data_IF_434622638171
#
_entry.id   IF_434622638171
#
_cell.length_a   1.000
_cell.length_b   1.000
_cell.length_c   1.000
_cell.angle_alpha   90.00
_cell.angle_beta   90.00
_cell.angle_gamma   90.00
#
_symmetry.space_group_name_H-M   'P 1'
#
loop_
_entity.id
_entity.type
_entity.pdbx_description
1 polymer ?
#
# COMPACT_ATOMS: atom_id res chain seq x y z
N UNK A 1 6.78 -7.00 11.81
CA UNK A 1 6.09 -8.38 12.79
C UNK A 1 5.50 -7.95 14.23
N UNK A 2 6.83 -7.94 15.14
CA UNK A 2 6.32 -7.64 16.42
C UNK A 2 6.06 -5.82 16.85
N UNK A 3 6.33 -4.70 16.00
CA UNK A 3 5.94 -3.67 15.96
C UNK A 3 4.57 -3.32 15.70
N UNK A 4 4.79 -3.93 14.08
CA UNK A 4 2.90 -3.80 13.89
C UNK A 4 2.16 -4.55 14.82
N UNK A 5 2.24 -5.70 15.08
CA UNK A 5 1.38 -6.18 16.43
C UNK A 5 1.26 -5.12 17.90
N UNK A 6 2.09 -4.88 17.94
CA UNK A 6 1.87 -3.92 19.36
C UNK A 6 1.42 -2.31 18.74
N UNK A 7 1.51 -2.45 17.65
CA UNK A 7 0.84 -1.17 17.18
C UNK A 7 -0.90 -0.76 16.95
N UNK A 8 -1.17 -2.08 16.17
CA UNK A 8 -2.83 -2.92 16.33
C UNK A 8 -3.07 -2.95 17.71
N UNK A 9 -2.64 -3.87 18.45
CA UNK A 9 -2.59 -3.90 20.26
C UNK A 9 -3.59 -2.44 20.83
N UNK A 10 -1.85 -1.15 20.56
CA UNK A 10 -2.74 -0.11 21.25
C UNK A 10 -3.52 0.98 20.54
N UNK A 11 -3.85 0.58 19.23
CA UNK A 11 -4.87 0.72 17.99
C UNK A 11 -6.38 0.40 18.98
N UNK A 12 -6.49 -0.85 18.97
CA UNK A 12 -7.34 -1.82 19.83
C UNK A 12 -8.02 -1.35 21.33
N UNK A 13 -7.07 -1.13 22.20
CA UNK A 13 -7.30 -0.55 23.36
C UNK A 13 -7.40 0.93 23.51
N UNK A 14 -7.08 1.88 22.42
CA UNK A 14 -7.62 3.50 22.18
C UNK A 14 -9.34 3.21 22.21
N UNK A 15 -9.71 1.90 21.76
CA UNK A 15 -11.66 2.00 21.29
C UNK A 15 -11.55 2.34 19.43
N UNK A 16 -12.86 2.07 19.28
CA UNK A 16 -13.66 2.30 18.23
C UNK A 16 -13.53 4.26 17.74
N UNK A 17 -13.69 4.92 18.75
CA UNK A 17 -13.31 6.12 18.79
C UNK A 17 -12.48 6.72 18.28
N UNK A 18 -11.32 6.18 18.29
CA UNK A 18 -9.96 6.96 18.21
C UNK A 18 -9.72 7.64 16.91
N UNK A 19 -9.91 8.59 16.93
CA UNK A 19 -9.75 9.68 16.07
C UNK A 19 -8.49 9.28 15.01
N UNK A 20 -7.51 8.92 15.23
CA UNK A 20 -6.52 8.69 14.29
C UNK A 20 -6.27 6.95 13.89
N UNK A 21 -7.30 6.06 14.35
CA UNK A 21 -7.45 4.61 14.03
C UNK A 21 -6.70 4.41 12.70
N UNK A 22 -7.69 5.12 11.44
CA UNK A 22 -7.02 4.59 10.28
C UNK A 22 -5.52 4.87 9.41
N UNK A 23 -5.34 6.26 9.80
CA UNK A 23 -3.83 6.64 9.49
C UNK A 23 -2.50 5.23 10.34
N UNK A 24 -3.15 5.17 11.46
CA UNK A 24 -2.21 3.89 12.11
C UNK A 24 -2.21 2.78 11.57
N UNK A 25 -3.75 2.32 10.93
CA UNK A 25 -3.86 0.95 10.37
C UNK A 25 -2.71 1.10 9.16
N UNK A 26 -2.82 2.23 8.38
CA UNK A 26 -2.08 2.17 7.30
C UNK A 26 -0.72 1.90 7.77
N UNK A 27 -0.34 2.75 8.86
CA UNK A 27 1.52 2.71 9.22
C UNK A 27 1.59 1.23 9.79
N UNK A 28 0.45 0.29 10.14
CA UNK A 28 0.93 -1.12 10.81
C UNK A 28 0.85 -2.02 9.16
N UNK A 29 -0.02 -1.67 8.19
CA UNK A 29 0.07 -2.11 7.27
C UNK A 29 1.44 -1.98 6.41
N UNK A 30 1.92 -0.23 6.31
CA UNK A 30 3.47 -0.67 5.86
C UNK A 30 4.31 -1.41 6.30
N UNK A 31 4.35 -1.49 7.80
CA UNK A 31 5.27 -2.37 8.61
C UNK A 31 4.92 -3.79 8.43
N UNK A 32 4.15 -4.61 7.98
CA UNK A 32 3.90 -5.56 7.33
C UNK A 32 4.22 -5.93 6.22
N UNK A 33 3.85 -4.93 5.12
CA UNK A 33 4.92 -5.03 3.79
C UNK A 33 6.42 -5.01 3.83
N UNK A 34 6.61 -4.29 4.67
CA UNK A 34 8.47 -4.00 5.11
C UNK A 34 9.17 -5.04 5.07
N UNK A 35 8.14 -6.08 5.69
CA UNK A 35 8.68 -7.89 6.28
C UNK A 35 8.13 -8.53 5.23
N UNK A 36 7.45 -8.44 4.28
CA UNK A 36 6.97 -9.71 3.10
C UNK A 36 7.90 -8.91 2.13
N UNK A 37 7.26 -7.68 1.42
CA UNK A 37 7.54 -7.02 0.93
C UNK A 37 8.89 -6.79 0.46
N UNK A 38 9.38 -6.32 1.25
CA UNK A 38 11.24 -5.22 1.09
C UNK A 38 12.01 -6.66 1.84
N UNK A 39 11.71 -7.36 3.21
CA UNK A 39 12.18 -8.51 3.50
C UNK A 39 12.19 -9.92 2.37
N UNK A 40 11.03 -10.44 2.47
CA UNK A 40 11.00 -11.77 2.19
C UNK A 40 11.07 -11.85 0.74
N UNK A 41 10.63 -10.83 -0.04
CA UNK A 41 10.33 -11.01 -1.78
C UNK A 41 12.16 -10.73 -1.87
N UNK A 42 12.61 -9.20 -0.98
CA UNK A 42 13.79 -8.69 -1.82
C UNK A 42 14.77 -9.67 -1.30
N UNK A 43 14.97 -10.38 -0.22
CA UNK A 43 15.83 -11.54 -0.03
C UNK A 43 15.71 -12.86 -1.16
N UNK A 44 14.46 -13.04 -1.84
CA UNK A 44 14.36 -14.33 -2.37
C UNK A 44 15.56 -13.81 -4.05
N UNK A 45 15.14 -12.76 -4.14
CA UNK A 45 15.97 -12.26 -5.39
C UNK A 45 17.64 -11.37 -5.40
N UNK A 46 17.76 -11.57 -3.98
CA UNK A 46 19.47 -10.92 -3.63
C UNK A 46 20.11 -11.78 -3.38
N UNK A 47 20.33 -13.45 -4.04
CA UNK A 47 21.68 -13.82 -3.18
C UNK A 47 22.18 -14.23 -4.38
N UNK A 48 23.60 -14.03 -4.91
CA UNK A 48 24.06 -13.52 -6.29
C UNK A 48 23.62 -14.66 -7.23
N UNK A 49 23.70 -16.34 -6.85
CA UNK A 49 23.62 -17.18 -7.42
C UNK A 49 21.47 -17.43 -8.14
N UNK A 50 20.86 -16.72 -7.40
CA UNK A 50 19.49 -16.53 -7.70
C UNK A 50 19.20 -15.42 -8.88
N UNK A 51 20.07 -13.92 -8.61
CA UNK A 51 19.85 -12.83 -9.06
C UNK A 51 19.95 -13.61 -10.18
N UNK A 52 22.02 -14.02 -10.57
CA UNK A 52 21.78 -14.63 -12.28
C UNK A 52 20.99 -14.75 -13.08
N UNK A 53 19.99 -15.44 -12.30
CA UNK A 53 18.96 -16.44 -13.46
C UNK A 53 17.54 -15.43 -12.99
N UNK A 54 17.50 -14.46 -12.17
CA UNK A 54 16.27 -13.71 -11.82
C UNK A 54 16.41 -12.52 -12.29
N UNK A 55 17.18 -12.24 -12.26
CA UNK A 55 17.51 -10.64 -12.94
C UNK A 55 16.48 -10.30 -13.92
N UNK A 56 15.84 -9.24 -13.94
CA UNK A 56 14.94 -8.31 -14.58
C UNK A 56 13.60 -9.78 -15.31
N UNK A 57 13.06 -10.49 -14.27
CA UNK A 57 12.06 -10.97 -14.77
C UNK A 57 11.25 -10.37 -13.85
N UNK A 58 9.98 -11.06 -13.61
CA UNK A 58 8.68 -10.78 -12.99
C UNK A 58 9.04 -10.73 -11.77
N UNK A 59 9.82 -11.74 -11.10
CA UNK A 59 9.83 -11.40 -9.38
C UNK A 59 10.58 -10.27 -8.70
N UNK A 60 11.51 -9.63 -9.99
CA UNK A 60 11.95 -8.25 -9.31
C UNK A 60 10.19 -7.19 -9.68
N UNK A 61 9.24 -7.51 -10.45
CA UNK A 61 8.31 -6.66 -10.46
C UNK A 61 7.21 -7.01 -9.14
N UNK A 62 7.02 -8.52 -8.81
CA UNK A 62 6.70 -9.05 -7.25
C UNK A 62 7.09 -8.09 -6.27
N UNK A 63 8.36 -8.49 -5.89
CA UNK A 63 9.35 -7.50 -4.94
C UNK A 63 8.98 -6.32 -4.96
N UNK A 64 9.06 -5.02 -6.18
CA UNK A 64 9.19 -4.00 -6.46
C UNK A 64 7.72 -3.27 -6.04
N UNK A 65 6.37 -4.30 -6.66
CA UNK A 65 5.26 -3.07 -5.88
C UNK A 65 4.76 -3.73 -4.62
N UNK A 66 5.38 -4.98 -4.02
CA UNK A 66 4.80 -5.39 -2.45
C UNK A 66 6.38 -4.22 -1.66
N UNK A 67 7.17 -3.99 -2.20
CA UNK A 67 7.67 -3.09 -1.51
C UNK A 67 7.98 -1.58 -1.49
N UNK A 68 7.78 -0.80 -2.67
CA UNK A 68 7.60 0.60 -3.07
C UNK A 68 6.55 1.07 -2.39
N UNK A 69 4.73 0.23 -3.04
CA UNK A 69 3.74 0.30 -3.05
C UNK A 69 3.44 0.21 -1.05
N UNK A 70 3.57 -1.20 -1.44
CA UNK A 70 3.19 -1.96 0.28
C UNK A 70 4.26 -1.27 1.14
N UNK A 71 5.33 -1.29 1.38
CA UNK A 71 5.97 0.13 2.42
C UNK A 71 5.44 1.77 2.91
N UNK A 72 6.15 2.42 1.44
CA UNK A 72 6.48 3.52 1.25
C UNK A 72 4.69 3.98 0.83
N UNK A 73 3.88 3.70 -0.23
CA UNK A 73 2.57 3.83 -0.60
C UNK A 73 1.96 3.89 0.50
N UNK A 74 1.57 2.84 1.57
CA UNK A 74 1.06 2.62 2.78
C UNK A 74 1.67 3.75 3.53
N UNK A 75 2.97 3.79 3.98
CA UNK A 75 3.49 4.67 4.82
C UNK A 75 2.72 6.42 3.95
N UNK A 76 3.54 6.52 3.17
CA UNK A 76 2.73 8.08 2.80
C UNK A 76 1.07 8.24 2.81
N UNK A 77 0.40 6.97 2.49
CA UNK A 77 -1.69 7.11 2.99
C UNK A 77 -1.42 7.92 4.52
N UNK A 78 -0.40 7.01 5.27
CA UNK A 78 -0.97 6.95 6.76
C UNK A 78 -0.52 7.99 7.32
N UNK A 79 0.53 9.20 6.63
CA UNK A 79 0.89 10.35 7.09
C UNK A 79 -0.36 11.31 6.36
N UNK A 80 0.04 11.25 5.23
CA UNK A 80 -1.61 11.98 4.61
C UNK A 80 -2.84 12.20 5.82
N UNK A 81 -2.95 10.64 5.84
CA UNK A 81 -4.14 10.48 6.62
C UNK A 81 -4.06 11.30 8.01
N UNK A 82 -2.88 11.00 8.57
CA UNK A 82 -2.72 11.76 9.76
C UNK A 82 -2.66 12.76 9.61
N UNK A 83 -1.73 13.49 8.87
CA UNK A 83 -2.46 15.22 8.71
C UNK A 83 -3.91 15.36 8.51
N UNK A 84 -4.55 15.05 7.27
CA UNK A 84 -5.75 15.16 7.14
C UNK A 84 -6.59 14.99 8.49
N UNK A 85 -6.86 14.48 9.14
CA UNK A 85 -7.41 14.27 10.54
C UNK A 85 -7.20 15.23 11.01
N UNK A 86 -6.90 16.22 11.28
CA UNK A 86 -6.75 17.18 12.11
C UNK A 86 -7.19 18.86 11.73
N UNK A 87 -7.02 18.69 10.35
CA UNK A 87 -8.00 19.78 9.22
C UNK A 87 -9.22 19.36 8.87
N UNK A 88 -10.16 17.65 9.02
CA UNK A 88 -11.30 17.83 8.56
C UNK A 88 -12.30 17.91 9.56
N UNK A 89 -13.21 18.18 9.38
CA UNK A 89 -13.88 18.55 10.49
C UNK A 89 -14.75 17.06 10.80
N UNK A 90 -15.18 16.27 12.17
CA UNK A 90 -15.51 15.41 12.34
C UNK A 90 -16.68 14.29 12.02
N UNK A 91 -17.84 15.66 11.52
CA UNK A 91 -18.59 14.99 10.82
C UNK A 91 -18.58 14.81 9.34
N UNK A 92 -17.61 14.93 8.58
CA UNK A 92 -17.17 14.40 7.58
C UNK A 92 -16.31 13.29 7.61
N UNK A 93 -15.90 13.11 8.47
CA UNK A 93 -14.56 11.45 8.68
C UNK A 93 -15.59 10.37 8.52
N UNK A 94 -15.39 9.98 7.50
CA UNK A 94 -16.35 8.49 6.76
C UNK A 94 -14.96 7.57 6.86
N UNK A 95 -15.22 6.85 8.51
CA UNK A 95 -14.63 5.57 8.89
C UNK A 95 -14.67 4.15 8.47
N UNK A 96 -16.34 3.78 7.63
CA UNK A 96 -16.58 2.59 6.54
C UNK A 96 -15.83 3.13 4.93
N UNK A 97 -15.76 4.14 4.77
CA UNK A 97 -14.61 4.31 3.40
C UNK A 97 -13.74 4.07 3.30
N UNK A 98 -12.89 4.59 4.44
CA UNK A 98 -11.58 4.51 5.11
C UNK A 98 -11.17 3.00 5.33
N UNK A 99 -12.20 2.28 5.85
CA UNK A 99 -11.70 0.84 5.93
C UNK A 99 -12.36 0.03 4.75
N UNK A 100 -13.44 0.73 3.49
CA UNK A 100 -12.74 -0.33 1.99
C UNK A 100 -11.74 0.32 1.41
N UNK A 101 -11.21 1.60 2.08
CA UNK A 101 -10.04 1.85 0.81
C UNK A 101 -8.50 1.46 1.36
N UNK A 102 -8.85 0.64 2.60
CA UNK A 102 -7.68 0.24 3.46
C UNK A 102 -7.73 -1.31 2.85
N UNK A 103 -8.63 -2.04 2.89
CA UNK A 103 -8.58 -3.35 2.01
C UNK A 103 -8.65 -3.43 0.26
N UNK A 104 -9.32 -3.02 0.15
CA UNK A 104 -9.11 -2.52 -1.14
C UNK A 104 -7.93 -2.07 -1.96
N UNK A 105 -6.89 -1.96 -1.18
CA UNK A 105 -5.12 -1.31 -1.72
C UNK A 105 -4.73 -1.86 -0.95
N UNK A 106 -4.83 -2.94 0.40
CA UNK A 106 -4.04 -4.23 0.51
C UNK A 106 -4.26 -5.25 0.29
N UNK A 107 -5.86 -5.90 -0.26
CA UNK A 107 -6.18 -6.98 -0.57
C UNK A 107 -5.86 -7.01 -1.98
N UNK A 108 -6.06 -5.97 -3.06
CA UNK A 108 -5.62 -5.74 -3.76
C UNK A 108 -4.11 -6.08 -4.68
N UNK A 109 -3.05 -5.85 -3.89
CA UNK A 109 -1.89 -5.78 -3.71
C UNK A 109 -1.32 -7.01 -2.95
N UNK A 110 -1.92 -7.53 -2.44
CA UNK A 110 -1.43 -9.20 -1.94
C UNK A 110 -1.96 -10.00 -3.21
N UNK A 111 -3.20 -9.72 -3.41
CA UNK A 111 -3.79 -10.45 -4.67
C UNK A 111 -2.59 -10.35 -5.90
N UNK A 112 -2.47 -9.48 -6.28
CA UNK A 112 -1.59 -9.02 -7.59
C UNK A 112 -0.39 -9.93 -7.23
N UNK A 113 0.30 -9.52 -6.14
CA UNK A 113 1.80 -10.25 -6.00
C UNK A 113 1.54 -11.47 -5.60
N UNK A 114 0.47 -11.85 -4.69
CA UNK A 114 0.80 -13.33 -4.28
C UNK A 114 0.05 -14.21 -5.62
N UNK A 115 -0.79 -14.16 -6.65
CA UNK A 115 -1.55 -14.84 -7.33
C UNK A 115 -1.11 -14.72 -8.40
N UNK A 116 -0.38 -13.55 -9.60
CA UNK A 116 0.39 -13.13 -10.66
C UNK A 116 1.47 -12.78 -10.52
N UNK A 117 2.16 -12.05 -10.18
CA UNK A 117 3.33 -11.80 -10.36
C UNK A 117 4.40 -12.54 -9.72
N UNK A 118 4.16 -13.41 -8.67
CA UNK A 118 4.96 -14.49 -7.97
C UNK A 118 5.17 -16.06 -8.80
N UNK A 119 3.92 -16.35 -9.26
CA UNK A 119 3.94 -17.41 -9.81
C UNK A 119 4.39 -17.33 -11.13
N UNK A 120 4.17 -15.67 -12.09
CA UNK A 120 4.78 -15.70 -13.43
C UNK A 120 6.21 -15.49 -13.59
N UNK A 121 7.00 -14.82 -12.15
CA UNK A 121 8.52 -14.86 -12.05
C UNK A 121 8.82 -16.19 -11.27
N UNK A 122 8.19 -16.81 -10.45
CA UNK A 122 8.86 -18.45 -10.64
C UNK A 122 9.00 -18.86 -12.28
N UNK A 123 7.99 -18.90 -12.44
CA UNK A 123 8.06 -19.50 -14.11
C UNK A 123 8.98 -18.96 -15.12
N UNK A 124 8.72 -17.51 -14.88
CA UNK A 124 10.34 -17.05 -16.00
C UNK A 124 11.52 -17.74 -15.41
N UNK A 125 12.04 -17.32 -14.15
CA UNK A 125 13.83 -17.78 -13.32
C UNK A 125 13.43 -19.42 -13.91
N UNK A 126 12.13 -20.18 -13.88
CA UNK A 126 12.77 -21.18 -13.80
C UNK A 126 13.09 -21.77 -15.81
N UNK A 127 12.37 -20.83 -16.55
CA UNK A 127 12.68 -20.87 -17.64
C UNK A 127 13.62 -19.98 -18.46
N UNK A 128 14.36 -19.36 -17.70
CA UNK A 128 15.73 -18.87 -17.58
C UNK A 128 17.02 -20.02 -17.44
N UNK A 129 16.69 -20.55 -16.38
CA UNK A 129 17.18 -21.55 -15.60
C UNK A 129 17.97 -23.48 -16.95
N UNK A 130 16.35 -23.49 -17.48
CA UNK A 130 16.76 -24.04 -18.46
C UNK A 130 16.64 -24.04 -19.62
N UNK A 131 16.65 -22.97 -20.27
CA UNK A 131 16.80 -22.49 -21.92
C UNK A 131 17.38 -21.27 -21.67
N UNK A 132 17.88 -20.58 -20.58
CA UNK A 132 18.54 -19.39 -20.72
C UNK A 132 18.18 -17.98 -20.89
N UNK A 133 17.85 -17.00 -20.85
CA UNK A 133 17.26 -15.75 -20.50
C UNK A 133 16.80 -15.43 -22.11
N UNK A 134 17.12 -15.68 -22.83
CA UNK A 134 16.81 -15.13 -24.45
C UNK A 134 15.49 -15.80 -25.04
N UNK A 135 15.13 -16.83 -24.24
CA UNK A 135 14.07 -17.74 -24.30
C UNK A 135 12.66 -16.96 -23.14
N UNK A 136 13.26 -17.21 -22.37
CA UNK A 136 12.24 -16.11 -20.95
C UNK A 136 11.88 -14.83 -21.03
N UNK A 137 12.88 -14.36 -22.31
CA UNK A 137 12.10 -12.69 -23.14
C UNK A 137 11.41 -12.66 -24.04
N UNK A 138 11.47 -14.06 -24.19
CA UNK A 138 11.19 -14.09 -26.06
C UNK A 138 9.53 -13.92 -26.33
N UNK A 139 9.02 -13.51 -27.57
CA UNK A 139 7.14 -13.99 -26.94
C UNK A 139 7.31 -15.47 -27.24
N UNK A 140 7.87 -16.20 -27.35
CA UNK A 140 7.40 -17.84 -27.63
C UNK A 140 7.09 -18.24 -25.81
N UNK A 141 7.73 -17.39 -24.76
CA UNK A 141 7.21 -17.62 -23.37
C UNK A 141 5.54 -16.47 -22.88
N UNK A 142 5.68 -15.59 -23.36
CA UNK A 142 4.38 -14.71 -23.23
C UNK A 142 3.15 -15.37 -23.70
N UNK A 143 3.65 -15.92 -24.67
CA UNK A 143 2.60 -16.76 -25.52
C UNK A 143 2.00 -18.00 -24.99
N UNK A 144 2.64 -18.27 -24.09
CA UNK A 144 2.17 -19.52 -22.67
C UNK A 144 1.27 -19.78 -22.23
N UNK A 145 0.18 -20.76 -22.67
CA UNK A 145 -1.33 -20.46 -21.93
C UNK A 145 -1.47 -19.84 -20.82
N UNK A 146 -0.47 -20.66 -19.95
CA UNK A 146 -0.24 -20.17 -18.15
C UNK A 146 0.03 -19.20 -18.17
N UNK A 147 0.77 -19.08 -18.55
CA UNK A 147 1.43 -16.72 -18.66
C UNK A 147 0.35 -15.93 -19.12
N UNK A 148 -0.42 -16.28 -20.34
CA UNK A 148 -1.29 -16.44 -20.73
C UNK A 148 -2.72 -15.80 -20.02
N UNK A 149 -3.12 -16.58 -19.15
CA UNK A 149 -3.75 -16.85 -18.16
C UNK A 149 -3.71 -16.18 -16.82
N UNK A 150 -1.99 -16.24 -16.16
CA UNK A 150 -2.16 -15.72 -15.06
C UNK A 150 -2.36 -13.67 -15.75
N UNK A 151 -1.58 -12.99 -17.01
CA UNK A 151 -2.30 -11.58 -16.95
C UNK A 151 -2.90 -11.35 -17.26
N UNK A 152 -4.11 -12.00 -18.31
CA UNK A 152 -5.32 -12.44 -18.40
C UNK A 152 -6.44 -11.75 -16.66
N UNK A 153 -6.07 -13.06 -15.63
CA UNK A 153 -6.37 -12.87 -14.73
C UNK A 153 -6.09 -11.39 -13.49
N UNK A 154 -4.70 -10.58 -13.98
CA UNK A 154 -4.55 -9.47 -13.53
C UNK A 154 -4.75 -8.04 -13.65
N UNK A 155 -6.03 -8.58 -14.69
CA UNK A 155 -6.98 -7.24 -14.13
C UNK A 155 -7.83 -7.45 -13.18
N UNK A 156 -8.09 -8.28 -12.33
CA UNK A 156 -8.90 -8.35 -11.08
C UNK A 156 -8.58 -7.80 -9.79
N UNK A 157 -7.46 -8.38 -9.93
CA UNK A 157 -6.49 -7.67 -8.72
C UNK A 157 -5.99 -6.15 -8.88
N UNK A 158 -5.80 -5.61 -10.43
CA UNK A 158 -5.18 -4.52 -10.83
C UNK A 158 -7.08 -3.20 -10.59
N UNK A 159 -8.09 -3.70 -11.17
CA UNK A 159 -8.84 -3.02 -10.83
C UNK A 159 -9.97 -2.96 -9.18
N UNK A 160 -9.56 -3.63 -8.38
CA UNK A 160 -9.63 -3.74 -6.88
C UNK A 160 -8.47 -2.69 -6.52
N UNK A 161 -7.42 -2.68 -6.84
CA UNK A 161 -6.57 -1.26 -6.45
C UNK A 161 -6.49 -0.34 -6.89
N UNK A 162 -7.35 0.27 -8.14
CA UNK A 162 -7.95 1.47 -8.66
C UNK A 162 -8.71 1.55 -8.29
N UNK A 163 -9.79 1.13 -7.52
CA UNK A 163 -11.01 1.48 -6.88
C UNK A 163 -10.39 2.03 -5.78
N UNK A 164 -9.77 1.09 -4.74
CA UNK A 164 -9.37 1.76 -3.55
C UNK A 164 -8.48 2.99 -4.03
N UNK A 165 -7.78 3.55 -4.83
CA UNK A 165 -7.24 4.46 -5.15
C UNK A 165 -8.07 5.75 -5.90
N UNK A 166 -8.99 4.74 -6.18
CA UNK A 166 -9.78 6.08 -6.59
C UNK A 166 -11.30 6.65 -5.78
N UNK A 167 -11.60 5.40 -4.69
CA UNK A 167 -12.03 5.87 -3.37
C UNK A 167 -11.44 6.74 -2.50
N UNK A 168 -9.85 6.87 -2.43
CA UNK A 168 -9.27 7.38 -1.36
C UNK A 168 -8.82 8.99 -2.19
N UNK A 169 -8.65 8.61 -3.29
CA UNK A 169 -9.33 10.51 -4.09
C UNK A 169 -10.49 11.33 -3.97
N UNK A 170 -11.09 10.21 -3.86
CA UNK A 170 -12.64 10.76 -3.97
C UNK A 170 -12.87 11.59 -2.62
N UNK A 171 -12.50 10.75 -0.86
CA UNK A 171 -12.52 10.94 0.05
C UNK A 171 -11.75 12.42 0.41
N UNK A 172 -10.47 12.35 -0.11
CA UNK A 172 -9.77 14.16 0.29
C UNK A 172 -10.33 14.97 -0.90
N UNK A 173 -10.60 14.92 -1.85
CA UNK A 173 -11.42 15.98 -2.77
C UNK A 173 -12.52 16.53 -2.14
N UNK A 174 -13.22 15.31 -1.76
CA UNK A 174 -14.67 15.80 -0.58
C UNK A 174 -15.08 16.36 0.65
N UNK A 175 -13.31 16.18 1.33
CA UNK A 175 -13.17 17.13 2.48
C UNK A 175 -12.46 17.80 2.39
N UNK A 176 -11.62 17.57 1.80
CA UNK A 176 -10.89 19.13 1.11
C UNK A 176 -11.55 20.40 1.30
N UNK A 177 -12.84 20.64 0.63
CA UNK A 177 -14.08 21.64 0.82
C UNK A 177 -14.86 21.67 2.06
N UNK A 178 -14.16 20.60 2.80
CA UNK A 178 -14.76 20.98 4.01
C UNK A 178 -13.72 20.90 5.39
N UNK A 179 -12.48 21.82 5.27
CA UNK A 179 -11.90 21.64 6.30
C UNK A 179 -12.05 22.78 7.23
N UNK A 180 -11.93 22.54 8.40
CA UNK A 180 -12.03 23.51 9.43
C UNK A 180 -11.72 24.50 9.10
N UNK A 181 -12.39 25.93 9.70
CA UNK A 181 -11.66 27.59 9.49
C UNK A 181 -10.59 27.45 10.15
N UNK A 182 -9.55 28.51 9.60
CA UNK A 182 -8.42 28.82 10.84
C UNK A 182 -8.56 29.84 11.91
N UNK A 183 -8.63 29.04 13.04
CA UNK A 183 -9.26 30.22 14.43
C UNK A 183 -8.36 30.75 15.42
N UNK A 184 -7.17 31.04 14.38
CA UNK A 184 -5.69 32.15 15.08
C UNK A 184 -5.02 32.37 14.14
N UNK A 185 -4.88 33.84 14.11
CA UNK A 185 -4.28 35.04 13.48
C UNK A 185 -2.83 34.73 13.82
N UNK A 186 -2.09 35.51 12.84
CA UNK A 186 -0.28 35.50 13.19
C UNK A 186 0.24 35.76 14.49
N UNK A 187 0.63 35.04 15.16
CA UNK A 187 1.12 35.95 16.62
C UNK A 187 0.63 35.26 17.92
N UNK A 188 -0.83 34.53 17.62
CA UNK A 188 -1.58 34.13 18.89
C UNK A 188 -1.19 33.05 19.07
N UNK A 189 -0.67 32.83 20.99
CA UNK A 189 -0.70 31.76 21.39
C UNK A 189 -1.20 30.10 21.60
N UNK A 190 -1.35 29.50 20.89
CA UNK A 190 -2.02 28.47 21.11
C UNK A 190 -2.33 27.69 22.26
N UNK A 191 -0.84 27.97 23.24
CA UNK A 191 -0.67 26.65 24.38
C UNK A 191 -0.69 27.46 25.46
N UNK A 192 -0.92 28.83 25.37
CA UNK A 192 -1.20 29.64 26.93
C UNK A 192 -2.52 30.00 27.01
N UNK A 193 -3.68 29.43 27.08
CA UNK A 193 -4.91 29.27 27.19
C UNK A 193 -5.67 30.82 26.85
N UNK A 194 -4.66 31.91 26.16
CA UNK A 194 -5.50 32.71 25.38
C UNK A 194 -6.68 32.26 24.62
N UNK A 195 -7.97 32.37 24.47
CA UNK A 195 -8.70 32.09 23.47
C UNK A 195 -8.41 33.14 22.32
N UNK A 196 -8.13 32.22 21.10
CA UNK A 196 -7.49 32.43 19.81
C UNK A 196 -9.31 33.97 19.71
N UNK A 197 -9.09 35.12 19.17
CA UNK A 197 -10.24 35.61 18.68
C UNK A 197 -10.40 35.02 17.37
N UNK A 198 -11.78 33.99 16.84
CA UNK A 198 -12.20 34.08 15.52
C UNK A 198 -12.38 35.43 14.50
N UNK A 199 -11.40 35.21 13.73
CA UNK A 199 -11.62 35.78 12.65
C UNK A 199 -13.15 36.20 11.83
#
# INVERSE_FOLDING_TARGET
MVRAWKEYGAIQEAGKDFPYRWPLFFLTASSFWNFLGAGMFGFSINLPIVNYFEHGTYLTANHGHAALFGVYGMLSISLMLFSWRSLVEDKYWNNGLLKAIFWLLNGGLFLMVMSVLLPEGLIQTFMVYKHGVWFARSPEFYNMPVILALNKFRIVPDTIIITGAVLLGWFLVSTYIRIKPVKCGEGEDIYYGKSCKML
#
